data_IF_564676251101
#
_entry.id   IF_564676251101
#
_cell.length_a   1.000
_cell.length_b   1.000
_cell.length_c   1.000
_cell.angle_alpha   90.00
_cell.angle_beta   90.00
_cell.angle_gamma   90.00
#
_symmetry.space_group_name_H-M   'P 1'
#
loop_
_entity.id
_entity.type
_entity.pdbx_description
1 polymer ?
#
# COMPACT_ATOMS: atom_id res chain seq x y z
N UNK A 1 1.65 46.40 -19.58
CA UNK A 1 3.07 45.89 -18.73
C UNK A 1 1.84 44.58 -17.80
N UNK A 2 2.12 43.86 -18.41
CA UNK A 2 1.20 42.23 -17.96
C UNK A 2 1.40 41.94 -16.59
N UNK A 3 -0.46 41.93 -15.99
CA UNK A 3 -0.53 41.85 -14.87
C UNK A 3 0.19 39.79 -14.63
N UNK A 4 1.37 39.81 -13.94
CA UNK A 4 1.54 38.47 -13.51
C UNK A 4 0.23 37.79 -13.05
N UNK A 5 -0.34 36.70 -13.66
CA UNK A 5 -1.23 35.81 -13.30
C UNK A 5 -0.51 35.32 -11.77
N UNK A 6 -1.46 35.76 -11.16
CA UNK A 6 -1.62 34.89 -9.48
C UNK A 6 -1.84 33.25 -9.53
N UNK A 7 -0.66 32.15 -9.72
CA UNK A 7 -0.86 30.57 -9.71
C UNK A 7 -1.13 30.67 -8.32
N UNK A 8 -3.00 30.19 -8.35
CA UNK A 8 -2.95 29.49 -6.91
C UNK A 8 -2.58 27.98 -6.97
N UNK A 9 -1.27 27.63 -6.26
CA UNK A 9 -1.17 26.35 -6.28
C UNK A 9 -1.83 26.03 -4.84
N UNK A 10 -2.94 25.20 -5.05
CA UNK A 10 -3.03 24.16 -3.95
C UNK A 10 -1.78 22.79 -3.53
N UNK A 11 -1.91 22.71 -2.04
CA UNK A 11 -1.45 22.24 -1.02
C UNK A 11 -2.04 21.09 -0.97
N UNK A 12 -1.90 19.51 -1.66
CA UNK A 12 -2.30 18.57 -1.43
C UNK A 12 -1.85 18.40 0.48
N UNK A 13 -2.77 17.24 1.26
CA UNK A 13 -1.92 17.36 2.64
C UNK A 13 -2.69 16.02 2.99
N UNK A 14 -2.12 14.91 3.42
CA UNK A 14 -2.32 13.49 3.61
C UNK A 14 -3.11 14.09 5.35
N UNK A 15 -4.20 13.21 4.47
CA UNK A 15 -5.82 13.00 6.11
C UNK A 15 -5.19 11.95 6.39
N UNK A 16 -5.71 11.47 8.08
CA UNK A 16 -5.52 10.42 8.62
C UNK A 16 -5.76 8.78 8.39
N UNK A 17 -6.83 9.48 7.22
CA UNK A 17 -7.56 7.87 6.43
C UNK A 17 -6.81 7.57 5.24
N UNK A 18 -5.99 8.75 4.86
CA UNK A 18 -5.01 8.65 3.55
C UNK A 18 -3.48 7.77 4.32
N UNK A 19 -2.88 8.03 5.69
CA UNK A 19 -2.37 7.72 6.31
C UNK A 19 -2.30 6.08 6.25
N UNK A 20 -3.53 5.60 6.67
CA UNK A 20 -4.39 4.34 6.84
C UNK A 20 -4.33 3.15 5.70
N UNK A 21 -3.87 3.93 4.30
CA UNK A 21 -3.74 3.73 3.25
C UNK A 21 -2.61 2.76 2.65
N UNK A 22 -1.30 2.74 3.78
CA UNK A 22 0.10 2.56 3.51
C UNK A 22 0.14 1.22 3.85
N UNK A 23 -1.12 0.35 4.25
CA UNK A 23 -0.70 -1.32 4.13
C UNK A 23 -1.58 -1.28 2.50
N UNK A 24 -2.26 -0.62 2.00
CA UNK A 24 -2.73 -1.20 0.36
C UNK A 24 -1.53 -0.99 -0.58
N UNK A 25 -0.78 0.42 -0.34
CA UNK A 25 0.38 0.31 -0.89
C UNK A 25 1.30 -0.35 -0.75
N UNK A 26 1.69 -0.79 -0.02
CA UNK A 26 2.14 -2.03 0.55
C UNK A 26 2.05 -3.60 -0.12
N UNK A 27 0.78 -3.55 0.06
CA UNK A 27 0.54 -4.77 -0.56
C UNK A 27 0.54 -4.55 -1.97
N UNK A 28 0.00 -3.65 -2.92
CA UNK A 28 0.27 -3.50 -4.40
C UNK A 28 1.82 -3.19 -4.63
N UNK A 29 2.53 -3.28 -4.20
CA UNK A 29 3.94 -2.66 -4.39
C UNK A 29 4.33 -4.19 -4.39
N UNK A 30 4.16 -5.59 -3.48
CA UNK A 30 4.73 -6.78 -3.88
C UNK A 30 4.37 -7.42 -4.48
N UNK A 31 2.41 -6.71 -5.08
CA UNK A 31 2.23 -7.53 -5.98
C UNK A 31 2.88 -6.96 -7.56
N UNK A 32 3.26 -5.73 -7.44
CA UNK A 32 3.85 -5.19 -8.39
C UNK A 32 5.29 -5.85 -8.81
N UNK A 33 6.11 -6.34 -7.59
CA UNK A 33 7.38 -6.86 -7.42
C UNK A 33 7.47 -7.96 -8.07
N UNK A 34 6.22 -8.87 -8.39
CA UNK A 34 5.89 -10.30 -8.50
C UNK A 34 5.33 -10.54 -10.19
N UNK A 35 5.02 -9.04 -10.45
CA UNK A 35 4.26 -9.64 -11.87
C UNK A 35 4.42 -8.09 -13.20
N UNK A 36 4.96 -7.41 -12.46
CA UNK A 36 5.10 -6.10 -13.28
C UNK A 36 7.04 -6.03 -13.74
N UNK A 37 7.96 -7.09 -13.15
CA UNK A 37 8.99 -6.87 -13.92
C UNK A 37 9.90 -7.94 -13.81
N UNK A 38 10.57 -7.93 -15.13
CA UNK A 38 11.65 -9.05 -14.97
C UNK A 38 12.74 -9.34 -14.20
N UNK A 39 13.43 -10.15 -14.80
CA UNK A 39 14.30 -11.07 -12.92
C UNK A 39 15.41 -9.65 -13.47
N UNK A 40 16.01 -9.43 -12.19
CA UNK A 40 16.92 -7.75 -11.90
C UNK A 40 16.66 -6.27 -12.87
N UNK A 41 15.01 -6.57 -13.41
CA UNK A 41 15.06 -4.60 -13.56
C UNK A 41 14.50 -4.22 -12.87
N UNK A 42 14.23 -4.68 -11.21
CA UNK A 42 13.91 -3.98 -10.26
C UNK A 42 14.64 -3.75 -9.19
N UNK A 43 15.39 -2.33 -9.46
CA UNK A 43 16.94 -2.10 -8.23
C UNK A 43 16.33 -1.29 -7.10
N UNK A 44 15.02 -1.78 -7.04
CA UNK A 44 14.93 -0.72 -5.50
C UNK A 44 13.72 -2.20 -4.95
N UNK A 45 14.17 -2.17 -3.36
CA UNK A 45 13.35 -2.87 -2.35
C UNK A 45 12.40 -2.18 -1.75
N UNK A 46 11.45 -2.83 -0.77
CA UNK A 46 10.76 -2.35 0.12
C UNK A 46 11.25 -2.25 1.39
N UNK A 47 11.92 -1.46 2.40
CA UNK A 47 12.36 -2.18 3.25
C UNK A 47 12.00 -1.07 4.87
N UNK A 48 12.34 -1.89 5.66
CA UNK A 48 11.66 -1.36 7.46
C UNK A 48 12.93 -0.08 7.74
N UNK A 49 12.07 0.97 8.01
CA UNK A 49 13.49 2.47 8.04
C UNK A 49 14.22 2.39 9.29
N UNK A 50 14.15 1.32 10.43
CA UNK A 50 14.72 0.78 11.62
C UNK A 50 15.99 0.13 11.44
N UNK A 51 15.91 -1.36 10.85
CA UNK A 51 16.11 -2.21 10.13
C UNK A 51 17.20 -2.16 9.02
N UNK A 52 16.34 -1.66 8.16
CA UNK A 52 16.57 -1.62 6.72
C UNK A 52 16.78 -3.20 6.08
N UNK A 53 15.82 -3.92 6.43
CA UNK A 53 15.84 -5.05 6.32
C UNK A 53 14.00 -5.16 4.87
N UNK A 54 14.29 -5.82 3.73
CA UNK A 54 13.35 -6.15 3.46
C UNK A 54 11.54 -6.87 4.00
N UNK A 55 10.62 -5.90 3.76
CA UNK A 55 9.43 -6.10 4.39
C UNK A 55 9.31 -7.78 3.80
N UNK A 56 8.27 -8.07 5.29
CA UNK A 56 7.78 -9.77 4.81
C UNK A 56 6.85 -9.67 4.22
N UNK A 57 6.23 -10.46 2.98
CA UNK A 57 5.33 -10.74 2.03
C UNK A 57 3.71 -10.76 2.67
N UNK A 58 3.60 -9.68 2.76
CA UNK A 58 2.11 -9.86 3.34
C UNK A 58 1.21 -11.13 3.27
N UNK A 59 0.54 -11.02 4.53
CA UNK A 59 -0.35 -12.51 4.26
C UNK A 59 -1.41 -12.08 5.43
N UNK A 60 -2.57 -12.89 4.69
CA UNK A 60 -3.81 -12.56 5.63
C UNK A 60 -4.18 -13.47 6.28
N UNK A 61 -4.50 -13.35 7.98
CA UNK A 61 -4.77 -14.17 8.84
C UNK A 61 -5.96 -14.02 9.13
N UNK A 62 -7.14 -15.38 9.40
CA UNK A 62 -7.66 -14.89 10.18
C UNK A 62 -7.83 -14.69 11.78
N UNK A 63 -8.66 -14.84 12.50
CA UNK A 63 -8.69 -13.97 14.02
C UNK A 63 -8.06 -15.52 14.69
N UNK A 64 -8.14 -16.66 14.24
CA UNK A 64 -7.40 -17.40 14.80
C UNK A 64 -6.17 -18.17 14.28
N UNK A 65 -5.35 -17.07 13.60
CA UNK A 65 -4.20 -16.88 13.23
C UNK A 65 -3.65 -17.88 11.79
N UNK A 66 -4.94 -18.42 11.68
CA UNK A 66 -4.90 -19.67 10.32
C UNK A 66 -4.79 -18.53 9.16
N UNK A 67 -3.78 -18.64 7.79
CA UNK A 67 -3.74 -17.87 7.18
C UNK A 67 -4.88 -18.44 5.58
N UNK A 68 -5.14 -17.09 5.55
CA UNK A 68 -6.20 -17.14 4.42
C UNK A 68 -5.83 -16.69 3.02
N UNK A 69 -7.11 -17.69 2.27
CA UNK A 69 -6.80 -17.29 0.88
C UNK A 69 -7.62 -16.62 0.07
N UNK A 70 -7.12 -16.61 -1.40
CA UNK A 70 -8.38 -15.54 -2.37
C UNK A 70 -10.50 -16.06 -1.78
N UNK A 71 -10.46 -17.49 -1.75
CA UNK A 71 -11.79 -18.12 -1.16
C UNK A 71 -12.14 -18.51 0.26
N UNK A 72 -11.08 -17.77 0.82
CA UNK A 72 -11.69 -17.84 2.45
C UNK A 72 -12.21 -16.63 3.27
N UNK A 73 -13.09 -15.92 2.30
CA UNK A 73 -13.63 -14.89 2.89
C UNK A 73 -15.09 -14.97 2.72
N UNK A 74 -16.03 -14.56 2.87
CA UNK A 74 -17.30 -14.00 2.39
C UNK A 74 -17.94 -13.00 3.76
N UNK A 75 -18.74 -12.21 2.46
CA UNK A 75 -19.79 -11.32 3.48
C UNK A 75 -20.67 -11.73 4.68
N UNK A 76 -20.86 -11.36 5.68
CA UNK A 76 -22.08 -11.33 6.23
C UNK A 76 -22.59 -10.24 6.89
N UNK A 77 -23.70 -10.62 7.08
CA UNK A 77 -24.63 -9.03 7.69
C UNK A 77 -23.80 -9.02 9.09
N UNK A 78 -23.69 -7.57 9.51
CA UNK A 78 -22.90 -7.07 10.95
C UNK A 78 -24.75 -7.28 11.57
N UNK A 79 -24.85 -8.26 12.48
CA UNK A 79 -26.47 -7.98 13.50
C UNK A 79 -26.34 -6.55 13.99
N UNK A 80 -27.68 -6.22 13.87
CA UNK A 80 -28.03 -4.67 14.43
C UNK A 80 -27.66 -4.82 16.21
#
# INVERSE_FOLDING_TARGET
>A
MQDAGMSTRSRYVMTSKGEELYIVLIALWQWGERNCFEADELQYAMVDRDQQLPLTQLELHAQDGRPLGPRDFRTVTKGC
#
